data_IF_713489788962
#
_entry.id   IF_713489788962
#
_cell.length_a   1.000
_cell.length_b   1.000
_cell.length_c   1.000
_cell.angle_alpha   90.00
_cell.angle_beta   90.00
_cell.angle_gamma   90.00
#
_symmetry.space_group_name_H-M   'P 1'
#
loop_
_entity.id
_entity.type
_entity.pdbx_description
1 polymer ?
#
# COMPACT_ATOMS: atom_id res chain seq x y z
N UNK A 1 5.63 -16.08 4.12
CA UNK A 1 5.19 -14.82 3.31
C UNK A 1 5.44 -14.96 2.06
N UNK A 2 4.84 -14.58 1.20
CA UNK A 2 4.92 -14.25 -0.26
C UNK A 2 6.11 -13.23 -0.71
N UNK A 3 7.33 -13.28 -1.37
CA UNK A 3 7.44 -11.52 -1.58
C UNK A 3 7.10 -11.23 -2.90
N UNK A 4 5.93 -11.53 -3.45
CA UNK A 4 5.52 -11.09 -4.82
C UNK A 4 6.52 -11.01 -6.07
N UNK A 5 5.78 -10.37 -6.63
CA UNK A 5 6.86 -10.42 -8.71
C UNK A 5 6.43 -9.01 -8.97
N UNK A 6 7.93 -8.37 -8.67
CA UNK A 6 8.28 -7.32 -8.96
C UNK A 6 9.31 -7.59 -9.91
N UNK A 7 9.36 -6.56 -10.89
CA UNK A 7 10.74 -7.15 -11.95
C UNK A 7 11.65 -6.00 -11.74
N UNK A 8 12.51 -6.26 -11.61
CA UNK A 8 14.07 -5.37 -11.05
C UNK A 8 14.36 -4.68 -12.60
N UNK A 9 15.61 -3.59 -12.49
CA UNK A 9 15.20 -2.52 -13.40
C UNK A 9 16.11 -2.81 -14.51
N UNK A 10 16.39 -4.15 -14.25
CA UNK A 10 17.58 -4.33 -15.54
C UNK A 10 16.35 -5.16 -16.51
N UNK A 11 15.04 -5.85 -15.96
CA UNK A 11 14.23 -6.35 -16.35
C UNK A 11 12.92 -5.81 -17.49
N UNK A 12 13.33 -4.26 -16.99
CA UNK A 12 12.50 -3.23 -17.28
C UNK A 12 12.24 -3.43 -19.21
N UNK A 13 11.09 -3.33 -19.67
CA UNK A 13 10.90 -2.83 -21.03
C UNK A 13 10.29 -1.67 -21.49
N UNK A 14 9.94 -1.25 -22.33
CA UNK A 14 9.74 0.40 -22.34
C UNK A 14 8.46 0.67 -22.07
N UNK A 15 7.53 -0.44 -21.56
CA UNK A 15 6.46 0.08 -20.85
C UNK A 15 6.16 -0.29 -19.49
N UNK A 16 7.06 -1.58 -19.34
CA UNK A 16 7.08 -1.69 -17.36
C UNK A 16 7.28 -0.79 -16.82
N UNK A 17 7.77 0.91 -16.62
CA UNK A 17 8.05 1.78 -15.66
C UNK A 17 6.72 2.48 -15.36
N UNK A 18 5.70 2.79 -16.61
CA UNK A 18 4.87 3.21 -17.11
C UNK A 18 3.36 2.12 -16.39
N UNK A 19 3.44 1.38 -16.80
CA UNK A 19 2.57 0.06 -16.19
C UNK A 19 2.85 -0.11 -14.50
N UNK A 20 3.65 -0.01 -13.92
CA UNK A 20 3.93 -0.08 -12.76
C UNK A 20 3.30 1.16 -11.97
N UNK A 21 3.65 1.98 -12.61
CA UNK A 21 3.23 3.44 -11.87
C UNK A 21 1.80 3.42 -11.32
N UNK A 22 1.18 3.09 -12.00
CA UNK A 22 -0.48 2.84 -11.89
C UNK A 22 -0.67 1.29 -11.34
N UNK A 23 -0.23 0.22 -11.09
CA UNK A 23 -0.16 -1.01 -10.26
C UNK A 23 -0.20 -2.20 -11.17
N UNK A 24 0.22 -2.03 -12.37
CA UNK A 24 -0.26 -3.08 -13.16
C UNK A 24 1.25 -3.62 -13.64
N UNK A 25 1.39 -4.55 -13.95
CA UNK A 25 2.82 -5.73 -14.30
C UNK A 25 3.79 -5.82 -13.07
N UNK A 26 2.63 -5.95 -12.23
CA UNK A 26 3.53 -6.44 -10.92
C UNK A 26 2.07 -6.98 -9.72
N UNK A 27 3.10 -8.02 -8.75
CA UNK A 27 2.13 -8.61 -7.84
C UNK A 27 2.34 -8.63 -7.09
N UNK A 28 1.53 -7.59 -5.71
CA UNK A 28 2.36 -7.97 -3.94
C UNK A 28 1.20 -8.28 -3.23
N UNK A 29 1.94 -9.46 -2.12
CA UNK A 29 0.61 -9.24 -1.23
C UNK A 29 0.38 -8.28 -0.53
N UNK A 30 -1.21 -8.17 0.05
CA UNK A 30 -1.78 -7.41 0.54
C UNK A 30 -0.82 -6.55 2.25
N UNK A 31 -0.14 -7.45 2.60
CA UNK A 31 0.74 -6.84 4.10
C UNK A 31 1.56 -6.03 3.82
N UNK A 32 1.92 -6.14 2.24
CA UNK A 32 3.23 -5.63 1.86
C UNK A 32 2.82 -4.15 1.64
N UNK A 33 0.95 -3.78 0.78
CA UNK A 33 0.65 -2.55 0.56
C UNK A 33 0.33 -2.15 1.97
N UNK A 34 0.13 -2.61 2.96
CA UNK A 34 -0.79 -2.47 4.07
C UNK A 34 0.86 -1.71 5.40
N UNK A 35 1.89 -2.37 4.92
CA UNK A 35 3.39 -1.81 5.36
C UNK A 35 3.25 -0.68 4.71
N UNK A 36 3.38 -0.11 2.95
CA UNK A 36 3.64 0.35 2.43
C UNK A 36 2.60 2.02 3.01
N UNK A 37 1.12 2.01 2.50
CA UNK A 37 0.34 2.95 3.60
C UNK A 37 0.55 3.10 4.89
N UNK A 38 0.95 2.18 5.97
CA UNK A 38 1.20 2.39 7.36
C UNK A 38 2.69 3.15 7.60
N UNK A 39 3.70 3.01 6.30
CA UNK A 39 4.64 3.85 6.53
C UNK A 39 4.01 5.95 6.03
N UNK A 40 3.10 6.08 4.90
CA UNK A 40 2.48 7.42 4.89
C UNK A 40 1.89 7.60 6.27
N UNK A 41 0.76 6.72 6.98
CA UNK A 41 0.45 6.94 8.10
C UNK A 41 1.47 7.31 9.93
N UNK A 42 2.68 6.52 9.22
CA UNK A 42 3.61 7.11 10.17
C UNK A 42 4.61 7.68 10.03
N UNK A 43 4.57 9.05 9.16
CA UNK A 43 5.48 10.12 8.84
C UNK A 43 6.73 9.54 8.15
N UNK A 44 5.93 9.27 7.56
CA UNK A 44 7.02 8.16 6.07
C UNK A 44 7.97 7.16 6.68
N UNK A 45 7.77 6.65 7.97
CA UNK A 45 8.71 5.58 8.49
C UNK A 45 8.12 4.33 8.48
N UNK A 46 8.79 2.97 7.60
CA UNK A 46 8.77 1.92 7.69
C UNK A 46 9.02 1.17 8.79
N UNK A 47 7.20 0.14 9.35
CA UNK A 47 7.59 -0.77 10.39
C UNK A 47 6.77 -2.19 9.77
N UNK A 48 7.49 -3.61 10.37
CA UNK A 48 7.00 -4.74 10.09
C UNK A 48 6.06 -5.24 10.92
N UNK A 49 5.02 -5.11 10.03
CA UNK A 49 3.62 -5.43 10.56
C UNK A 49 4.00 -7.09 11.34
N UNK A 50 3.31 -6.88 12.06
CA UNK A 50 3.60 -7.89 13.55
C UNK A 50 2.36 -8.01 14.28
N UNK A 51 1.90 -9.28 15.05
CA UNK A 51 1.03 -9.75 15.54
C UNK A 51 1.59 -10.10 17.61
N UNK A 52 3.02 -9.93 17.37
CA UNK A 52 3.60 -10.67 18.37
C UNK A 52 3.91 -9.83 19.53
N UNK A 53 3.13 -9.53 20.64
CA UNK A 53 3.33 -8.09 21.75
C UNK A 53 4.37 -8.53 22.56
N UNK A 54 4.34 -9.79 22.72
CA UNK A 54 5.29 -10.68 23.85
C UNK A 54 5.30 -11.60 23.57
N UNK A 55 6.31 -12.26 24.34
CA UNK A 55 6.60 -13.63 24.72
C UNK A 55 7.50 -14.08 26.21
N UNK A 56 6.61 -15.11 27.04
CA UNK A 56 7.62 -15.69 28.04
C UNK A 56 7.33 -14.04 29.31
N UNK A 57 6.52 -13.12 29.21
CA UNK A 57 6.58 -12.12 29.99
C UNK A 57 8.11 -11.11 29.45
N UNK A 58 8.29 -10.95 27.96
CA UNK A 58 9.27 -10.13 27.69
C UNK A 58 8.47 -9.80 26.54
N UNK A 59 8.28 -8.47 26.03
CA UNK A 59 7.97 -7.59 24.94
C UNK A 59 8.85 -8.12 23.85
N UNK A 60 8.17 -8.13 22.89
CA UNK A 60 8.95 -8.23 21.13
C UNK A 60 9.33 -7.16 20.66
N UNK A 61 10.44 -7.28 20.29
CA UNK A 61 11.03 -5.99 19.81
C UNK A 61 10.83 -5.90 18.22
N UNK A 62 10.39 -4.90 17.45
CA UNK A 62 10.05 -5.31 16.27
C UNK A 62 10.87 -3.48 15.44
N UNK A 63 11.74 -3.24 15.31
CA UNK A 63 12.39 -2.08 14.61
C UNK A 63 11.97 -1.29 13.78
N UNK A 64 12.42 0.12 13.46
CA UNK A 64 11.82 0.30 12.13
C UNK A 64 12.98 -0.25 11.02
N UNK A 65 12.30 -0.43 9.73
CA UNK A 65 13.38 -1.20 8.77
C UNK A 65 13.71 -0.22 7.79
N UNK A 66 13.03 1.40 7.98
CA UNK A 66 14.12 2.39 7.44
C UNK A 66 12.61 3.70 7.40
N UNK A 67 13.36 4.14 6.30
CA UNK A 67 12.64 5.58 5.75
C UNK A 67 12.26 5.57 4.21
N UNK A 68 11.01 5.52 3.84
CA UNK A 68 10.43 5.76 2.38
C UNK A 68 10.26 7.06 2.05
N UNK A 69 9.61 7.50 2.79
CA UNK A 69 9.66 9.62 2.46
C UNK A 69 10.01 10.03 3.51
N UNK A 70 10.03 11.64 3.75
CA UNK A 70 9.64 12.29 4.78
C UNK A 70 8.67 12.59 5.04
N UNK A 71 8.47 12.97 6.64
CA UNK A 71 7.92 13.54 7.14
C UNK A 71 7.17 14.69 6.21
N UNK A 72 7.42 15.38 5.83
CA UNK A 72 6.59 16.46 4.99
C UNK A 72 5.55 15.89 3.84
N UNK A 73 6.62 14.67 2.90
CA UNK A 73 6.22 14.25 1.63
C UNK A 73 4.60 13.69 2.42
N UNK A 74 5.32 12.44 3.24
CA UNK A 74 3.86 11.78 4.00
C UNK A 74 2.76 12.77 4.27
N UNK A 75 2.85 13.68 4.91
CA UNK A 75 1.53 14.53 5.15
C UNK A 75 1.22 14.90 4.11
N UNK A 76 1.88 15.74 3.03
CA UNK A 76 1.20 16.10 1.65
C UNK A 76 0.49 14.97 1.17
N UNK A 77 1.16 13.69 0.90
CA UNK A 77 0.41 12.58 0.73
C UNK A 77 -0.69 12.28 1.20
N UNK A 78 -1.13 12.37 2.46
CA UNK A 78 -2.24 12.15 3.46
C UNK A 78 -3.13 12.90 3.01
N UNK A 79 -2.66 14.48 2.95
CA UNK A 79 -4.29 15.66 2.61
C UNK A 79 -4.61 15.31 1.19
N UNK A 80 -3.37 14.77 0.42
CA UNK A 80 -4.20 14.37 -1.08
C UNK A 80 -5.37 13.23 -1.29
N UNK A 81 -4.54 12.07 -0.01
CA UNK A 81 -5.25 11.31 -0.02
C UNK A 81 -6.98 11.44 0.94
N UNK A 82 -7.12 12.32 1.46
CA UNK A 82 -8.60 12.87 1.96
C UNK A 82 -8.95 13.33 0.53
N UNK A 83 -9.08 14.12 -0.27
CA UNK A 83 -9.67 14.80 -0.96
C UNK A 83 -10.06 13.39 -1.63
N UNK A 84 -9.76 12.21 -1.82
CA UNK A 84 -10.14 11.22 -2.53
C UNK A 84 -11.68 10.12 -1.55
N UNK A 85 -10.90 10.38 -0.13
CA UNK A 85 -12.39 10.52 0.58
C UNK A 85 -13.36 11.65 0.25
N UNK A 86 -13.62 12.96 0.42
CA UNK A 86 -14.18 14.00 0.58
C UNK A 86 -14.84 14.59 -0.94
N UNK A 87 -14.16 14.06 -1.92
CA UNK A 87 -14.94 14.29 -3.06
C UNK A 87 -14.75 13.24 -4.88
N UNK A 88 -13.56 12.43 -4.34
CA UNK A 88 -13.35 11.23 -4.88
C UNK A 88 -13.77 9.50 -5.01
N UNK A 89 -13.40 8.56 -5.44
CA UNK A 89 -13.43 7.52 -5.04
C UNK A 89 -14.28 6.92 -4.16
N UNK A 90 -13.54 7.31 -3.16
CA UNK A 90 -13.33 6.86 -1.70
C UNK A 90 -14.50 7.50 -0.52
N UNK A 91 -15.69 8.01 -1.58
CA UNK A 91 -16.61 8.56 -0.29
C UNK A 91 -17.53 8.15 0.17
N UNK A 92 -17.82 6.54 0.00
CA UNK A 92 -18.03 5.66 1.38
C UNK A 92 -17.58 5.21 2.11
N UNK A 93 -15.49 5.88 2.11
CA UNK A 93 -15.29 5.81 3.34
C UNK A 93 -15.21 6.65 4.11
N UNK A 94 -16.00 7.97 4.06
CA UNK A 94 -16.17 9.00 4.89
C UNK A 94 -16.82 8.47 6.51
N UNK A 95 -16.38 9.44 7.30
CA UNK A 95 -17.18 8.29 8.92
C UNK A 95 -16.69 9.97 9.53
N UNK A 96 -18.21 10.44 9.90
CA UNK A 96 -18.46 11.26 10.73
C UNK A 96 -17.95 12.06 12.05
N UNK A 97 -17.17 12.99 12.18
CA UNK A 97 -16.38 13.11 13.36
C UNK A 97 -14.76 12.18 12.83
N UNK A 98 -14.41 12.15 12.01
CA UNK A 98 -13.00 11.77 11.70
C UNK A 98 -12.22 12.39 10.81
N UNK A 99 -11.18 12.70 10.25
CA UNK A 99 -10.46 12.99 9.01
C UNK A 99 -10.27 11.23 8.96
N UNK A 100 -10.38 10.73 7.26
CA UNK A 100 -10.31 9.95 6.91
C UNK A 100 -9.39 9.95 5.70
N UNK A 101 -7.79 9.72 5.41
CA UNK A 101 -7.21 9.83 4.74
C UNK A 101 -7.19 8.12 3.49
N UNK A 102 -8.06 8.11 2.58
CA UNK A 102 -7.68 6.19 1.69
C UNK A 102 -7.51 6.38 0.22
N UNK A 103 -7.45 5.28 -0.45
CA UNK A 103 -7.24 5.28 -1.43
C UNK A 103 -8.18 3.69 -2.47
N UNK A 104 -9.28 3.88 -3.29
CA UNK A 104 -9.40 2.78 -3.94
C UNK A 104 -8.48 2.19 -4.81
N UNK A 105 -8.10 0.65 -5.18
CA UNK A 105 -7.72 0.09 -5.80
C UNK A 105 -8.17 -0.61 -7.04
N UNK A 106 -8.25 -0.56 -7.87
CA UNK A 106 -8.96 -1.96 -8.82
C UNK A 106 -7.91 -2.69 -9.76
N UNK A 107 -7.43 -3.52 -9.25
CA UNK A 107 -6.77 -4.64 -9.85
C UNK A 107 -7.48 -5.47 -10.88
N UNK A 108 -6.81 -6.47 -11.84
CA UNK A 108 -7.26 -7.62 -12.73
C UNK A 108 -6.40 -8.98 -12.23
N UNK A 109 -7.31 -9.65 -12.03
CA UNK A 109 -6.87 -10.99 -11.93
C UNK A 109 -6.84 -11.90 -13.13
N UNK A 110 -6.03 -12.49 -13.54
CA UNK A 110 -6.14 -13.21 -15.10
C UNK A 110 -6.62 -14.69 -14.08
N UNK A 111 -7.56 -15.36 -14.80
CA UNK A 111 -7.75 -16.80 -14.61
C UNK A 111 -6.67 -17.79 -15.62
N UNK A 112 -6.78 -18.77 -15.04
CA UNK A 112 -5.50 -19.98 -15.62
C UNK A 112 -6.53 -20.26 -17.03
N UNK A 113 -7.54 -19.82 -17.72
CA UNK A 113 -8.55 -19.89 -18.67
C UNK A 113 -8.23 -19.00 -19.32
N UNK A 114 -7.46 -17.86 -19.25
CA UNK A 114 -7.00 -16.52 -19.73
C UNK A 114 -8.06 -15.52 -19.15
N UNK A 115 -9.14 -15.84 -18.51
CA UNK A 115 -10.19 -14.68 -18.77
C UNK A 115 -9.96 -13.55 -17.50
N UNK A 116 -10.52 -12.32 -17.73
CA UNK A 116 -9.85 -11.34 -16.55
C UNK A 116 -11.09 -10.97 -15.27
N UNK A 117 -11.18 -10.70 -14.20
CA UNK A 117 -11.78 -10.38 -13.23
C UNK A 117 -11.34 -9.31 -13.12
N UNK A 118 -12.24 -8.36 -12.70
CA UNK A 118 -11.76 -7.36 -12.12
C UNK A 118 -11.77 -7.36 -10.59
N UNK A 119 -10.80 -6.73 -9.95
CA UNK A 119 -10.83 -6.94 -8.30
C UNK A 119 -10.69 -5.20 -7.44
N UNK A 120 -11.80 -5.24 -6.58
CA UNK A 120 -11.74 -3.72 -6.06
C UNK A 120 -11.12 -3.65 -4.81
N UNK A 121 -10.45 -3.10 -3.96
CA UNK A 121 -9.64 -2.88 -3.22
C UNK A 121 -9.86 -1.89 -2.76
N UNK A 122 -9.89 -1.26 -1.64
CA UNK A 122 -10.50 0.04 -0.47
C UNK A 122 -9.42 0.31 0.30
#
# INVERSE_FOLDING_TARGET
>A
ESSGIVKSLDEYDGSTLGNMAFGQGLAVPMVQMVKAVGSIANGGTLYTPHFLISEGGQSADWPSTGTSVSAETAAEVTDMMRTVVDSGTATNGDVAGYDVAAKTGTGQQINDDGTVIKMIVI
#
